data_IF_503017912430
#
_entry.id   IF_503017912430
#
_cell.length_a   1.000
_cell.length_b   1.000
_cell.length_c   1.000
_cell.angle_alpha   90.00
_cell.angle_beta   90.00
_cell.angle_gamma   90.00
#
_symmetry.space_group_name_H-M   'P 1'
#
loop_
_entity.id
_entity.type
_entity.pdbx_description
1 polymer ?
#
# COMPACT_ATOMS: atom_id res chain seq x y z
N UNK A 1 34.31 -31.19 -22.59
CA UNK A 1 33.76 -29.45 -22.75
C UNK A 1 32.37 -29.47 -22.39
N UNK A 2 31.84 -29.22 -21.18
CA UNK A 2 30.48 -29.72 -20.88
C UNK A 2 29.95 -29.04 -19.16
N UNK A 3 30.98 -27.66 -19.13
CA UNK A 3 30.93 -26.86 -17.70
C UNK A 3 30.37 -25.21 -18.23
N UNK A 4 30.06 -25.16 -19.40
CA UNK A 4 29.94 -23.78 -20.08
C UNK A 4 28.33 -23.55 -20.00
N UNK A 5 27.33 -24.86 -20.21
CA UNK A 5 25.97 -24.37 -19.87
C UNK A 5 25.34 -24.19 -18.94
N UNK A 6 26.12 -24.45 -17.78
CA UNK A 6 24.93 -24.46 -16.27
C UNK A 6 24.70 -22.90 -15.56
N UNK A 7 25.87 -22.48 -16.70
CA UNK A 7 25.53 -20.63 -16.25
C UNK A 7 24.86 -19.48 -16.78
N UNK A 8 23.83 -20.12 -17.92
CA UNK A 8 23.51 -18.88 -18.35
C UNK A 8 21.93 -19.57 -17.70
N UNK A 9 21.60 -20.67 -17.60
CA UNK A 9 19.91 -20.84 -16.26
C UNK A 9 19.93 -20.14 -15.55
N UNK A 10 20.60 -20.39 -14.54
CA UNK A 10 20.59 -19.44 -13.67
C UNK A 10 20.21 -17.45 -13.39
N UNK A 11 20.22 -16.99 -14.64
CA UNK A 11 19.91 -15.79 -15.07
C UNK A 11 18.21 -15.64 -15.32
N UNK A 12 17.92 -17.10 -15.47
CA UNK A 12 16.33 -16.67 -15.80
C UNK A 12 14.90 -16.89 -14.39
N UNK A 13 15.76 -16.75 -13.70
CA UNK A 13 14.58 -16.53 -11.96
C UNK A 13 15.44 -15.01 -11.44
N UNK A 14 15.71 -14.44 -12.30
CA UNK A 14 15.30 -12.92 -12.17
C UNK A 14 14.00 -12.79 -11.99
N UNK A 15 13.40 -12.86 -11.12
CA UNK A 15 11.56 -12.30 -10.86
C UNK A 15 12.28 -11.05 -9.68
N UNK A 16 12.65 -10.04 -11.20
CA UNK A 16 12.82 -8.90 -9.97
C UNK A 16 11.37 -8.39 -10.28
N UNK A 17 10.89 -8.00 -8.96
CA UNK A 17 9.54 -7.61 -8.96
C UNK A 17 10.04 -5.99 -10.01
N UNK A 18 8.36 -5.88 -10.69
CA UNK A 18 8.93 -4.68 -11.35
C UNK A 18 8.70 -3.50 -11.09
N UNK A 19 9.39 -1.96 -10.99
CA UNK A 19 9.56 -0.98 -10.78
C UNK A 19 8.26 -0.64 -10.23
N UNK A 20 7.26 -0.83 -10.59
CA UNK A 20 5.70 -0.31 -10.64
C UNK A 20 5.24 -1.22 -9.44
N UNK A 21 5.72 -2.29 -9.49
CA UNK A 21 5.20 -3.11 -8.02
C UNK A 21 6.37 -2.62 -6.77
N UNK A 22 7.20 -2.16 -6.92
CA UNK A 22 8.03 -2.05 -5.73
C UNK A 22 7.52 -0.41 -5.50
N UNK A 23 7.30 0.28 -6.25
CA UNK A 23 5.91 1.45 -5.72
C UNK A 23 5.27 1.29 -5.05
N UNK A 24 4.26 0.27 -5.60
CA UNK A 24 3.24 0.02 -4.86
C UNK A 24 3.18 -0.49 -3.58
N UNK A 25 4.27 -1.67 -3.78
CA UNK A 25 4.75 -2.62 -2.08
C UNK A 25 5.32 -0.88 -1.25
N UNK A 26 5.94 -0.16 -1.66
CA UNK A 26 6.46 0.69 -0.94
C UNK A 26 5.35 1.70 -0.43
N UNK A 27 4.18 2.27 -0.96
CA UNK A 27 3.63 2.95 -0.87
C UNK A 27 2.50 2.27 0.32
N UNK A 28 1.89 1.17 -0.55
CA UNK A 28 1.57 0.39 0.69
C UNK A 28 2.09 -0.15 2.43
N UNK A 29 3.11 -0.02 2.18
CA UNK A 29 4.18 0.24 3.57
C UNK A 29 3.80 1.50 4.16
N UNK A 30 4.30 2.67 3.52
CA UNK A 30 3.70 3.61 4.25
C UNK A 30 2.67 4.42 4.92
N UNK A 31 1.39 3.88 3.92
CA UNK A 31 0.04 3.92 4.58
C UNK A 31 -0.35 2.77 5.48
N UNK A 32 0.43 1.82 5.48
CA UNK A 32 -0.05 1.17 6.78
C UNK A 32 0.72 1.87 7.96
N UNK A 33 1.91 2.32 7.57
CA UNK A 33 2.75 3.08 8.98
C UNK A 33 1.92 3.90 9.28
N UNK A 34 1.52 5.20 8.00
CA UNK A 34 0.60 6.17 8.82
C UNK A 34 -1.17 6.10 9.45
N UNK A 35 -1.21 5.01 8.75
CA UNK A 35 -2.97 4.32 9.62
C UNK A 35 -2.49 4.15 10.73
N UNK A 36 -1.52 3.66 11.78
CA UNK A 36 -0.66 2.97 12.91
C UNK A 36 -0.38 3.85 13.64
N UNK A 37 0.66 5.05 13.16
CA UNK A 37 1.60 6.04 13.64
C UNK A 37 0.91 7.31 14.06
N UNK A 38 -0.30 7.49 12.93
CA UNK A 38 -1.40 9.02 13.06
C UNK A 38 -2.59 8.66 13.47
N UNK A 39 -2.93 7.60 14.19
CA UNK A 39 -4.29 6.93 14.35
C UNK A 39 -4.85 8.44 14.91
N UNK A 40 -4.56 9.01 16.22
CA UNK A 40 -4.99 10.31 16.47
C UNK A 40 -5.18 11.46 15.44
N UNK A 41 -4.40 11.62 14.58
CA UNK A 41 -4.60 12.51 13.58
C UNK A 41 -5.90 12.49 12.67
N UNK A 42 -5.69 11.11 12.18
CA UNK A 42 -7.18 10.78 11.38
C UNK A 42 -8.12 10.46 12.13
N UNK A 43 -8.32 10.27 13.29
CA UNK A 43 -9.70 10.22 14.92
C UNK A 43 -10.07 11.73 14.44
N UNK A 44 -9.35 12.67 14.82
CA UNK A 44 -9.19 14.53 14.51
C UNK A 44 -10.09 14.53 13.14
N UNK A 45 -9.61 14.11 12.38
CA UNK A 45 -10.56 14.40 10.96
C UNK A 45 -11.48 13.64 10.80
N UNK A 46 -12.06 13.14 11.59
CA UNK A 46 -13.29 12.04 11.15
C UNK A 46 -14.05 12.77 12.39
N UNK A 47 -13.34 13.17 13.16
CA UNK A 47 -14.32 14.03 14.56
C UNK A 47 -15.07 15.23 14.33
N UNK A 48 -14.11 16.39 13.44
CA UNK A 48 -14.41 17.42 12.73
C UNK A 48 -15.32 17.10 11.76
N UNK A 49 -15.80 15.48 11.35
CA UNK A 49 -16.84 15.50 10.13
C UNK A 49 -18.00 14.52 10.73
N UNK A 50 -18.63 14.84 12.26
CA UNK A 50 -19.23 13.40 12.10
C UNK A 50 -20.79 13.06 11.57
N UNK A 51 -21.19 13.74 10.69
CA UNK A 51 -22.23 14.06 9.57
C UNK A 51 -21.78 12.84 8.19
N UNK A 52 -20.53 12.48 8.17
CA UNK A 52 -20.24 11.95 7.00
C UNK A 52 -19.55 10.26 7.77
N UNK A 53 -19.94 9.09 6.88
CA UNK A 53 -19.21 7.66 7.25
C UNK A 53 -17.67 7.76 7.61
N UNK A 54 -17.51 7.54 8.81
CA UNK A 54 -16.01 7.74 9.33
C UNK A 54 -15.02 6.19 8.76
N UNK A 55 -15.50 5.28 8.61
CA UNK A 55 -14.85 4.24 7.46
C UNK A 55 -14.33 5.07 6.15
N UNK A 56 -15.31 5.33 4.91
CA UNK A 56 -15.33 5.95 3.92
C UNK A 56 -14.33 7.18 4.31
N UNK A 57 -14.27 7.83 5.38
CA UNK A 57 -13.42 9.35 5.49
C UNK A 57 -12.08 8.70 5.56
N UNK A 58 -11.84 7.92 6.22
CA UNK A 58 -10.45 7.29 6.52
C UNK A 58 -10.00 6.43 5.21
N UNK A 59 -10.85 5.60 4.49
CA UNK A 59 -10.63 5.04 3.22
C UNK A 59 -10.12 5.89 2.65
N UNK A 60 -10.87 7.36 2.40
CA UNK A 60 -10.42 8.34 1.48
C UNK A 60 -8.85 9.24 1.41
N UNK A 61 -8.53 9.23 3.13
CA UNK A 61 -7.55 9.61 3.14
C UNK A 61 -6.80 8.96 2.81
N UNK A 62 -6.80 7.32 3.13
CA UNK A 62 -5.18 6.75 2.86
C UNK A 62 -5.54 6.45 0.95
N UNK A 63 -6.58 6.28 0.54
CA UNK A 63 -6.45 6.21 -0.91
C UNK A 63 -5.86 7.22 -1.53
N UNK A 64 -5.97 8.78 -0.93
CA UNK A 64 -5.03 9.90 -1.20
C UNK A 64 -3.53 10.03 -1.17
N UNK A 65 -3.40 9.41 0.33
CA UNK A 65 -1.87 9.09 0.65
C UNK A 65 -1.45 8.02 -0.19
N UNK A 66 -1.68 7.35 -0.50
CA UNK A 66 -1.48 6.20 -1.52
C UNK A 66 -0.97 6.89 -2.77
N UNK A 67 -1.98 7.33 -3.66
CA UNK A 67 -2.33 8.00 -4.81
C UNK A 67 -0.70 9.18 -4.45
N UNK A 68 -0.72 9.94 -3.84
CA UNK A 68 0.54 10.75 -3.67
C UNK A 68 1.70 10.32 -3.35
N UNK A 69 1.58 9.07 -2.56
CA UNK A 69 3.10 8.12 -2.40
C UNK A 69 3.31 7.89 -4.36
N UNK A 70 2.56 7.23 -4.20
CA UNK A 70 2.68 6.61 -6.12
C UNK A 70 3.22 7.74 -7.50
N UNK A 71 2.97 9.20 -6.69
CA UNK A 71 2.83 10.03 -7.56
C UNK A 71 4.34 10.51 -7.47
N UNK A 72 4.93 10.47 -6.64
CA UNK A 72 6.10 11.48 -5.78
C UNK A 72 7.39 10.39 -5.24
N UNK A 73 7.49 9.41 -5.13
CA UNK A 73 8.23 8.28 -4.48
C UNK A 73 8.92 7.53 -5.92
N UNK A 74 10.11 8.78 -5.14
CA UNK A 74 11.23 7.89 -6.35
C UNK A 74 11.86 6.19 -5.99
N UNK A 75 12.50 6.14 -7.25
CA UNK A 75 13.36 4.35 -7.37
C UNK A 75 14.01 4.14 -6.18
N UNK A 76 14.65 5.04 -5.77
CA UNK A 76 15.52 4.89 -4.63
C UNK A 76 14.77 5.14 -3.20
N UNK A 77 13.85 5.64 -3.31
CA UNK A 77 13.17 6.00 -2.13
C UNK A 77 12.34 5.00 -1.54
N UNK A 78 11.59 4.23 -3.07
CA UNK A 78 10.98 2.85 -2.76
C UNK A 78 11.74 1.60 -2.50
N UNK A 79 12.93 1.56 -2.57
CA UNK A 79 14.01 0.52 -2.26
C UNK A 79 14.50 1.08 -1.23
N UNK A 80 14.35 2.42 -0.46
CA UNK A 80 14.82 2.36 0.60
C UNK A 80 13.71 1.68 1.60
N UNK A 81 12.51 2.06 1.70
CA UNK A 81 11.35 1.69 2.13
C UNK A 81 11.38 0.24 2.50
N UNK A 82 11.44 -0.33 1.70
CA UNK A 82 10.71 -1.53 1.50
C UNK A 82 12.06 -2.38 2.44
N UNK A 83 13.24 -1.78 2.66
CA UNK A 83 14.40 -2.52 3.48
C UNK A 83 14.64 -1.94 4.61
N UNK A 84 13.45 -0.36 5.17
CA UNK A 84 13.18 0.19 6.64
C UNK A 84 12.52 -0.28 7.21
N UNK A 85 12.89 -0.85 8.47
CA UNK A 85 11.76 -1.43 9.31
C UNK A 85 11.06 -0.20 9.63
N UNK A 86 9.53 -0.82 10.33
CA UNK A 86 7.87 0.49 10.23
C UNK A 86 8.47 1.02 11.34
N UNK A 87 9.27 1.30 12.34
CA UNK A 87 9.75 2.06 13.53
C UNK A 87 10.29 3.41 12.55
N UNK A 88 11.30 3.40 11.57
CA UNK A 88 11.80 4.16 10.66
C UNK A 88 11.72 4.92 9.75
N UNK A 89 10.46 4.65 9.20
CA UNK A 89 9.44 4.91 8.06
C UNK A 89 8.95 6.03 8.42
N UNK A 90 9.15 6.96 9.74
CA UNK A 90 9.13 8.53 9.67
C UNK A 90 9.48 9.20 8.59
N UNK A 91 10.80 9.21 8.20
CA UNK A 91 11.27 9.79 7.29
C UNK A 91 11.05 9.89 6.46
N UNK A 92 9.95 8.68 5.55
CA UNK A 92 9.32 9.34 4.11
C UNK A 92 7.55 9.82 4.61
N UNK A 93 7.26 10.24 5.80
CA UNK A 93 5.80 11.07 6.15
C UNK A 93 5.65 11.93 5.28
N UNK A 94 6.40 12.66 4.64
CA UNK A 94 5.88 13.40 3.23
C UNK A 94 5.43 12.84 2.13
N UNK A 95 5.76 11.72 1.85
CA UNK A 95 4.83 10.81 0.81
C UNK A 95 3.59 10.44 0.94
N UNK A 96 3.04 10.23 2.48
CA UNK A 96 2.06 9.92 2.85
C UNK A 96 1.28 11.10 3.52
N UNK A 97 0.58 12.41 3.71
CA UNK A 97 0.24 13.10 4.27
C UNK A 97 -1.11 12.32 4.57
N UNK A 98 -1.91 13.34 5.66
CA UNK A 98 -3.10 13.25 5.71
C UNK A 98 -3.63 14.05 4.93
N UNK A 99 -4.60 14.31 3.84
CA UNK A 99 -5.29 15.03 2.65
C UNK A 99 -6.68 15.06 2.94
N UNK A 100 -6.99 16.05 3.95
CA UNK A 100 -8.48 16.25 4.53
C UNK A 100 -9.25 17.21 3.75
N UNK A 101 -8.35 17.89 2.88
CA UNK A 101 -9.34 19.22 2.10
C UNK A 101 -10.17 18.53 1.58
N UNK A 102 -11.36 19.15 1.20
CA UNK A 102 -12.14 18.89 0.50
C UNK A 102 -13.43 17.35 0.35
N UNK A 103 -13.25 17.00 1.81
CA UNK A 103 -14.17 15.94 1.99
C UNK A 103 -15.62 16.27 3.17
N UNK A 104 -16.28 16.92 2.81
CA UNK A 104 -17.49 17.80 2.55
C UNK A 104 -18.81 17.05 2.63
N UNK A 105 -18.91 16.16 1.75
CA UNK A 105 -19.91 15.66 1.47
C UNK A 105 -19.87 13.65 1.26
N UNK A 106 -20.67 13.53 0.99
CA UNK A 106 -20.43 11.80 0.57
C UNK A 106 -20.38 11.32 -0.38
N UNK A 107 -20.27 12.24 -1.54
CA UNK A 107 -19.56 12.04 -2.62
C UNK A 107 -18.38 12.44 -2.64
N UNK A 108 -17.52 13.48 -2.15
CA UNK A 108 -15.95 13.63 -1.74
C UNK A 108 -15.45 11.99 -0.86
N UNK A 109 -16.06 11.45 -0.03
CA UNK A 109 -15.81 10.09 0.44
C UNK A 109 -15.90 9.13 -0.58
N UNK A 110 -16.51 9.09 -1.48
CA UNK A 110 -17.03 7.88 -1.85
C UNK A 110 -15.22 7.27 -2.54
N UNK A 111 -15.26 5.96 -2.22
CA UNK A 111 -14.00 5.16 -2.35
C UNK A 111 -14.27 4.54 -3.30
N UNK A 112 -13.30 4.52 -4.36
CA UNK A 112 -12.85 3.69 -5.62
C UNK A 112 -13.62 2.57 -5.32
N UNK A 113 -13.85 1.47 -6.08
CA UNK A 113 -13.83 -0.43 -5.67
C UNK A 113 -12.46 -0.88 -6.10
N UNK A 114 -12.03 -0.16 -7.37
CA UNK A 114 -10.79 -0.28 -7.66
C UNK A 114 -9.32 0.08 -7.17
N UNK A 115 -9.61 1.04 -5.90
CA UNK A 115 -8.31 1.20 -4.68
C UNK A 115 -8.75 -0.46 -3.76
N UNK A 116 -9.76 -0.40 -3.48
CA UNK A 116 -9.89 -1.79 -2.36
C UNK A 116 -9.18 -3.15 -3.50
N UNK A 117 -9.63 -3.46 -4.61
CA UNK A 117 -9.06 -4.60 -5.54
C UNK A 117 -7.44 -4.25 -5.84
N UNK A 118 -6.53 -3.07 -5.59
CA UNK A 118 -5.48 -2.71 -5.55
C UNK A 118 -5.23 -3.06 -4.77
N UNK A 119 -5.37 -3.05 -3.38
CA UNK A 119 -5.12 -2.61 -2.52
C UNK A 119 -4.97 -4.88 -1.58
N UNK A 120 -5.65 -5.37 -1.94
CA UNK A 120 -6.26 -6.76 -1.54
C UNK A 120 -5.24 -7.33 -2.70
N UNK A 121 -5.02 -6.79 -3.82
CA UNK A 121 -3.37 -7.81 -4.69
C UNK A 121 -2.13 -7.53 -4.18
N UNK A 122 -1.89 -6.27 -4.19
CA UNK A 122 -0.77 -5.68 -3.08
C UNK A 122 -0.39 -6.44 -1.30
N UNK A 123 -1.23 -6.62 -1.21
CA UNK A 123 -1.11 -7.33 0.35
C UNK A 123 -1.34 -8.56 -0.13
N UNK A 124 -2.05 -9.75 -1.06
CA UNK A 124 -1.49 -11.06 -0.96
C UNK A 124 -0.12 -11.45 -1.75
N UNK A 125 0.28 -10.15 -2.34
CA UNK A 125 1.81 -10.60 -2.82
C UNK A 125 2.94 -9.87 -1.61
N UNK A 126 2.71 -9.23 -0.72
CA UNK A 126 3.13 -9.20 0.52
C UNK A 126 3.20 -10.47 1.60
N UNK A 127 1.99 -10.46 1.78
CA UNK A 127 1.76 -12.29 2.58
C UNK A 127 2.36 -13.28 1.26
N UNK A 128 1.80 -13.41 0.62
CA UNK A 128 2.62 -14.83 -0.14
C UNK A 128 4.09 -14.44 -0.02
N UNK A 129 4.78 -13.74 -0.55
CA UNK A 129 5.97 -13.43 -0.79
C UNK A 129 7.04 -13.59 0.40
N UNK A 130 6.33 -13.23 1.26
CA UNK A 130 6.32 -13.51 3.15
C UNK A 130 6.27 -14.90 3.90
N UNK A 131 6.43 -15.85 2.93
CA UNK A 131 5.89 -17.29 3.62
C UNK A 131 4.58 -17.12 4.52
N UNK A 132 3.81 -16.14 4.30
CA UNK A 132 2.26 -15.74 4.99
C UNK A 132 1.88 -16.60 4.43
N UNK A 133 1.09 -17.68 5.01
CA UNK A 133 -0.55 -18.13 4.58
C UNK A 133 -1.67 -16.91 3.97
N UNK A 134 -1.51 -16.42 2.55
CA UNK A 134 -2.63 -15.82 2.22
C UNK A 134 -4.02 -15.74 2.93
N UNK A 135 -5.07 -15.12 2.95
CA UNK A 135 -6.42 -14.92 3.42
C UNK A 135 -7.06 -15.86 2.79
N UNK A 136 -7.55 -17.36 2.86
CA UNK A 136 -7.74 -18.30 2.67
C UNK A 136 -8.97 -18.06 1.37
N UNK A 137 -8.61 -18.25 0.39
CA UNK A 137 -10.14 -18.22 -0.71
C UNK A 137 -10.94 -18.88 0.25
N UNK A 138 -11.87 -17.20 0.22
CA UNK A 138 -13.50 -17.84 0.43
C UNK A 138 -13.74 -19.06 -0.55
N UNK A 139 -14.21 -19.88 -0.42
CA UNK A 139 -15.39 -21.12 -0.40
C UNK A 139 -16.43 -20.34 -1.28
N UNK A 140 -16.65 -19.81 -2.39
CA UNK A 140 -17.86 -19.96 -3.22
C UNK A 140 -18.80 -20.74 -2.59
N UNK A 141 -19.68 -20.58 -1.85
CA UNK A 141 -20.58 -21.78 -1.64
C UNK A 141 -21.85 -22.20 -2.68
N UNK A 142 -21.88 -23.13 -2.72
CA UNK A 142 -22.53 -23.80 -4.05
C UNK A 142 -23.96 -23.43 -3.42
N UNK A 143 -24.89 -22.46 -3.92
CA UNK A 143 -26.49 -22.63 -3.88
C UNK A 143 -27.08 -22.93 -5.22
#
# INVERSE_FOLDING_TARGET
>A
MWKILFFTIISLAYAGTSLEELKENSCYSLTMWLQRQKHNDLEKVIEAKPHLDASNIRTKIMERAFNNCMRFITEEEAREVINTSPSKQSKFEHLVPILNNGLETSKDIEVDFMYFKKRRDIRYRLEVGNGKKGPGKEKKGDL
#
